data_IF_166175557816
#
_entry.id   IF_166175557816
#
_cell.length_a   1.000
_cell.length_b   1.000
_cell.length_c   1.000
_cell.angle_alpha   90.00
_cell.angle_beta   90.00
_cell.angle_gamma   90.00
#
_symmetry.space_group_name_H-M   'P 1'
#
loop_
_entity.id
_entity.type
_entity.pdbx_description
1 polymer ?
#
# COMPACT_ATOMS: atom_id res chain seq x y z
N UNK A 1 -0.83 30.74 -18.80
CA UNK A 1 -1.27 31.00 -17.90
C UNK A 1 -0.88 29.76 -16.66
N UNK A 2 0.26 29.96 -15.86
CA UNK A 2 0.73 28.90 -14.81
C UNK A 2 -0.26 27.99 -14.29
N UNK A 3 -1.00 27.19 -14.46
CA UNK A 3 -1.95 26.81 -12.55
C UNK A 3 -0.81 26.06 -12.33
N UNK A 4 -0.64 27.17 -11.33
CA UNK A 4 -0.15 26.08 -10.10
C UNK A 4 -0.46 24.61 -9.25
N UNK A 5 -0.02 23.73 -9.26
CA UNK A 5 -0.28 22.30 -8.58
C UNK A 5 -1.28 22.67 -7.36
N UNK A 6 -2.43 22.14 -7.01
CA UNK A 6 -2.81 23.05 -5.77
C UNK A 6 -3.23 21.25 -5.07
N UNK A 7 -2.14 20.93 -3.92
CA UNK A 7 -2.49 19.72 -3.37
C UNK A 7 -3.68 20.00 -2.68
N UNK A 8 -4.17 18.85 -2.11
CA UNK A 8 -5.82 18.36 -1.40
C UNK A 8 -5.54 17.08 -0.96
N UNK A 9 -5.56 16.83 0.21
CA UNK A 9 -5.91 15.86 1.03
C UNK A 9 -6.98 15.48 0.66
N UNK A 10 -6.96 13.86 1.12
CA UNK A 10 -8.04 12.58 0.34
C UNK A 10 -7.87 11.87 1.03
N UNK A 11 -8.92 11.68 1.95
CA UNK A 11 -9.22 10.08 2.37
C UNK A 11 -9.56 8.75 2.04
N UNK A 12 -9.17 7.54 1.82
CA UNK A 12 -9.03 6.68 1.44
C UNK A 12 -9.58 4.99 2.11
N UNK A 13 -10.81 4.95 1.66
CA UNK A 13 -11.63 3.77 2.63
C UNK A 13 -12.10 2.59 1.92
N UNK A 14 -12.68 1.61 2.44
CA UNK A 14 -12.86 0.43 1.29
C UNK A 14 -14.29 0.37 1.55
N UNK A 15 -15.41 -0.16 0.80
CA UNK A 15 -16.71 -0.46 0.94
C UNK A 15 -17.34 -1.59 1.67
N UNK A 16 -16.12 -2.30 2.04
CA UNK A 16 -16.31 -3.99 2.69
C UNK A 16 -16.92 -3.28 3.79
N UNK A 17 -17.69 -4.50 4.66
CA UNK A 17 -18.63 -4.75 5.54
C UNK A 17 -17.50 -4.37 7.31
N UNK A 18 -16.50 -5.01 6.55
CA UNK A 18 -15.50 -4.39 7.57
C UNK A 18 -14.73 -3.18 7.92
N UNK A 19 -14.74 -2.61 6.90
CA UNK A 19 -13.89 -1.70 6.21
C UNK A 19 -12.31 -1.80 6.47
N UNK A 20 -12.20 -2.93 6.61
CA UNK A 20 -10.43 -3.21 7.09
C UNK A 20 -9.65 -4.33 6.24
N UNK A 21 -8.39 -3.30 5.64
CA UNK A 21 -7.41 -3.79 5.04
C UNK A 21 -5.99 -4.08 5.63
N UNK A 22 -5.40 -4.92 5.12
CA UNK A 22 -4.10 -4.97 5.53
C UNK A 22 -2.70 -4.34 4.37
N UNK A 23 -1.75 -3.70 4.38
CA UNK A 23 -0.76 -3.07 3.89
C UNK A 23 0.36 -4.18 3.89
N UNK A 24 0.87 -4.70 2.76
CA UNK A 24 1.23 -5.44 2.21
C UNK A 24 2.99 -4.22 2.99
N UNK A 25 3.48 -5.30 3.72
CA UNK A 25 4.69 -4.82 3.91
C UNK A 25 6.19 -5.49 4.17
N UNK A 26 7.33 -5.20 4.38
CA UNK A 26 8.74 -6.16 4.92
C UNK A 26 8.96 -5.25 5.87
N UNK A 27 9.87 -5.88 6.98
CA UNK A 27 10.05 -6.05 8.31
C UNK A 27 11.67 -6.09 8.30
N UNK A 28 12.66 -5.40 8.99
CA UNK A 28 14.02 -5.83 9.41
C UNK A 28 14.49 -4.76 10.23
N UNK A 29 15.41 -5.84 11.24
CA UNK A 29 15.87 -5.29 12.07
C UNK A 29 17.19 -3.76 11.12
N UNK A 30 17.28 -2.41 11.99
CA UNK A 30 18.54 -1.67 11.62
C UNK A 30 18.88 -1.02 12.79
N UNK A 31 20.20 -1.09 12.51
CA UNK A 31 21.32 -1.00 13.54
C UNK A 31 21.88 0.41 13.09
N UNK A 32 22.22 1.55 14.06
CA UNK A 32 23.07 2.24 13.82
C UNK A 32 24.48 2.15 13.53
N UNK A 33 24.88 2.77 13.15
CA UNK A 33 26.55 2.19 13.17
C UNK A 33 27.57 3.36 13.80
N UNK A 34 26.89 4.36 13.75
CA UNK A 34 27.39 5.12 15.31
C UNK A 34 27.45 4.99 16.49
N UNK A 35 26.17 4.71 17.13
CA UNK A 35 25.91 4.27 18.14
C UNK A 35 25.18 3.18 18.66
N UNK A 36 25.34 1.71 17.60
CA UNK A 36 25.32 0.73 17.87
C UNK A 36 23.97 0.16 18.72
N UNK A 37 22.72 1.00 18.11
CA UNK A 37 21.26 1.09 18.61
C UNK A 37 20.98 0.05 17.59
N UNK A 38 19.41 -0.66 17.78
CA UNK A 38 19.03 -1.46 17.11
C UNK A 38 17.41 -1.07 17.09
N UNK A 39 17.01 -1.28 16.07
CA UNK A 39 15.13 -0.24 16.16
C UNK A 39 14.60 -1.59 14.97
N UNK A 40 13.52 -2.30 15.23
CA UNK A 40 12.87 -2.52 14.33
C UNK A 40 12.24 -0.87 13.39
N UNK A 41 12.34 -2.00 12.04
CA UNK A 41 12.28 -1.28 10.68
C UNK A 41 10.99 -1.77 9.95
N UNK A 42 9.74 -1.12 9.18
CA UNK A 42 9.09 -1.80 8.60
C UNK A 42 8.96 -0.48 7.13
N UNK A 43 9.27 -1.10 5.61
CA UNK A 43 8.82 -0.90 4.33
C UNK A 43 7.50 -1.14 4.06
N UNK A 44 6.40 0.02 3.77
CA UNK A 44 5.49 -0.70 2.93
C UNK A 44 5.47 -0.95 1.44
N UNK A 45 5.04 -2.09 1.15
CA UNK A 45 5.50 -2.50 -0.51
C UNK A 45 3.75 -1.41 -1.01
N UNK A 46 4.62 -1.34 -2.36
CA UNK A 46 3.76 -0.29 -3.06
C UNK A 46 3.44 -0.77 -4.50
N UNK A 47 2.36 -0.77 -5.34
CA UNK A 47 2.43 -1.32 -6.88
C UNK A 47 1.37 -0.15 -7.39
N UNK A 48 1.47 -0.53 -9.07
CA UNK A 48 1.07 0.31 -9.77
C UNK A 48 -0.58 0.89 -9.26
N UNK A 49 -0.65 1.95 -9.38
CA UNK A 49 -2.32 2.75 -9.01
C UNK A 49 -3.12 2.06 -9.70
N UNK A 50 -4.13 2.14 -9.34
CA UNK A 50 -5.69 1.89 -10.32
C UNK A 50 -6.39 2.86 -10.33
N UNK A 51 -7.26 2.65 -11.80
CA UNK A 51 -8.11 3.69 -12.19
C UNK A 51 -8.24 5.22 -10.85
N UNK A 52 -8.96 4.52 -9.85
CA UNK A 52 -9.18 5.64 -9.17
C UNK A 52 -7.49 6.55 -8.54
N UNK A 53 -7.24 5.67 -8.14
CA UNK A 53 -5.84 6.27 -7.59
C UNK A 53 -4.69 7.09 -8.31
N UNK A 54 -5.11 6.85 -9.79
CA UNK A 54 -4.18 7.61 -11.04
C UNK A 54 -4.82 8.46 -11.15
N UNK A 55 -6.27 9.02 -10.62
CA UNK A 55 -6.61 10.28 -10.25
C UNK A 55 -6.59 11.10 -9.08
N UNK A 56 -6.16 10.68 -8.33
CA UNK A 56 -5.86 10.91 -6.95
C UNK A 56 -4.53 11.43 -6.83
N UNK A 57 -3.64 10.06 -7.07
CA UNK A 57 -1.98 10.18 -6.90
C UNK A 57 -1.79 10.12 -8.11
N UNK A 58 -1.72 11.26 -9.13
CA UNK A 58 -1.73 11.60 -9.89
C UNK A 58 0.14 11.59 -10.77
N UNK A 59 0.91 12.05 -9.67
CA UNK A 59 2.27 12.46 -9.78
C UNK A 59 3.18 11.34 -10.38
N UNK A 60 2.76 10.07 -9.49
CA UNK A 60 3.44 9.23 -9.40
C UNK A 60 2.76 7.85 -9.46
N UNK A 61 1.51 7.53 -9.74
CA UNK A 61 0.41 6.92 -10.19
C UNK A 61 1.29 5.08 -9.61
N UNK A 62 1.37 5.71 -8.43
CA UNK A 62 1.69 4.43 -7.16
C UNK A 62 0.53 4.09 -6.13
N UNK A 63 0.05 3.25 -5.75
CA UNK A 63 -0.56 3.15 -4.35
C UNK A 63 -0.58 1.84 -3.76
N UNK A 64 -0.16 2.07 -2.22
CA UNK A 64 -0.17 0.58 -1.29
C UNK A 64 -0.60 -0.79 -2.11
N UNK A 65 0.20 -1.91 -1.25
CA UNK A 65 -0.42 -2.71 -2.03
C UNK A 65 -1.21 -3.25 -0.67
N UNK A 66 -2.96 -3.04 -0.88
CA UNK A 66 -4.17 -3.53 -0.17
C UNK A 66 -4.10 -4.55 -0.15
N UNK A 67 -4.36 -5.53 0.92
CA UNK A 67 -4.86 -6.86 0.34
C UNK A 67 -5.82 -7.20 1.50
N UNK A 68 -7.24 -8.19 1.30
CA UNK A 68 -8.20 -8.60 2.04
C UNK A 68 -7.18 -9.63 2.62
N UNK A 69 -7.86 -10.05 4.12
CA UNK A 69 -7.71 -10.61 5.22
C UNK A 69 -7.07 -12.16 4.47
N UNK A 70 -7.42 -12.68 3.66
CA UNK A 70 -6.99 -14.13 3.32
C UNK A 70 -5.78 -14.01 2.63
N UNK A 71 -5.24 -12.93 1.74
CA UNK A 71 -4.17 -13.02 0.98
C UNK A 71 -3.40 -12.31 1.80
N UNK A 72 -3.69 -11.30 3.00
CA UNK A 72 -2.61 -10.65 4.10
C UNK A 72 -2.37 -12.26 4.80
N UNK A 73 -3.21 -12.92 4.84
CA UNK A 73 -2.61 -14.39 5.99
C UNK A 73 -1.88 -15.03 4.93
N UNK A 74 -1.55 -15.25 3.26
CA UNK A 74 -1.16 -16.11 2.87
C UNK A 74 0.25 -15.46 2.90
N UNK A 75 0.29 -13.65 2.85
CA UNK A 75 1.35 -12.77 2.50
C UNK A 75 2.35 -13.08 3.78
N UNK A 76 1.91 -13.74 4.53
CA UNK A 76 3.06 -13.83 6.22
C UNK A 76 2.87 -15.86 6.27
N UNK A 77 2.86 -16.49 5.28
CA UNK A 77 3.22 -17.56 5.23
C UNK A 77 4.75 -18.24 4.38
N UNK A 78 5.69 -19.08 4.67
CA UNK A 78 7.32 -18.78 5.05
C UNK A 78 8.10 -19.85 3.39
N UNK A 79 6.79 -20.18 2.89
CA UNK A 79 6.60 -21.31 1.58
C UNK A 79 6.21 -20.83 0.66
N UNK A 80 6.04 -19.38 0.03
CA UNK A 80 5.73 -18.52 -1.04
C UNK A 80 6.61 -18.50 -2.35
N UNK A 81 6.36 -19.22 -3.24
CA UNK A 81 7.37 -19.30 -4.36
C UNK A 81 7.83 -17.11 -4.74
N UNK A 82 8.52 -17.23 -5.47
CA UNK A 82 8.58 -15.96 -6.00
C UNK A 82 7.73 -15.39 -6.45
N UNK A 83 6.71 -16.16 -7.36
CA UNK A 83 5.78 -16.05 -8.33
C UNK A 83 5.00 -15.31 -7.38
N UNK A 84 4.56 -16.04 -6.79
CA UNK A 84 3.75 -16.35 -5.85
C UNK A 84 3.54 -15.24 -4.80
N UNK A 85 4.85 -14.33 -4.19
CA UNK A 85 5.29 -13.37 -3.36
C UNK A 85 5.21 -11.92 -4.43
N UNK A 86 5.29 -12.21 -6.27
CA UNK A 86 5.15 -10.93 -6.48
C UNK A 86 3.93 -10.57 -6.87
N UNK A 87 2.86 -11.94 -7.29
CA UNK A 87 1.65 -11.50 -7.74
C UNK A 87 0.48 -10.79 -6.29
N UNK A 88 1.16 -11.14 -5.03
CA UNK A 88 0.79 -10.49 -4.22
C UNK A 88 1.28 -8.95 -3.64
N UNK A 89 2.89 -9.16 -3.84
CA UNK A 89 2.82 -7.47 -3.64
C UNK A 89 2.32 -6.74 -4.61
N UNK A 90 1.82 -7.07 -5.85
CA UNK A 90 1.69 -6.67 -6.86
C UNK A 90 0.06 -6.66 -6.70
N UNK A 91 -0.76 -6.80 -6.32
CA UNK A 91 -2.16 -6.91 -6.15
C UNK A 91 -2.74 -5.35 -6.18
N UNK A 92 -3.96 -5.59 -6.78
CA UNK A 92 -4.50 -4.28 -6.56
C UNK A 92 -5.97 -4.57 -6.24
N UNK A 93 -6.69 -4.06 -4.89
CA UNK A 93 -7.80 -4.09 -4.95
C UNK A 93 -8.67 -3.27 -5.90
N UNK A 94 -9.88 -3.81 -6.04
CA UNK A 94 -10.97 -2.97 -7.18
C UNK A 94 -11.29 -1.86 -6.86
N UNK A 95 -11.29 -0.91 -7.84
CA UNK A 95 -11.55 0.61 -7.42
C UNK A 95 -13.07 0.70 -7.23
N UNK A 96 -13.99 -0.40 -7.71
CA UNK A 96 -15.72 -0.42 -6.80
C UNK A 96 -15.40 -1.00 -5.51
N UNK A 97 -14.46 -1.22 -4.94
CA UNK A 97 -14.68 -1.42 -3.32
C UNK A 97 -13.83 -0.47 -2.40
N UNK A 98 -13.26 0.69 -3.39
CA UNK A 98 -12.68 1.78 -2.59
C UNK A 98 -13.58 3.02 -2.58
N UNK A 99 -13.67 4.06 -1.65
CA UNK A 99 -14.59 5.56 -1.43
C UNK A 99 -12.82 6.50 -1.50
N UNK A 100 -13.12 7.44 -1.86
CA UNK A 100 -12.55 8.69 -1.85
C UNK A 100 -13.43 9.77 -1.23
N UNK A 101 -12.51 10.32 -0.41
CA UNK A 101 -13.42 11.36 0.69
C UNK A 101 -12.68 13.15 0.72
N UNK A 102 -13.30 13.95 0.38
CA UNK A 102 -12.26 15.22 0.41
C UNK A 102 -12.86 15.95 1.48
N UNK A 103 -12.11 17.00 2.48
CA UNK A 103 -12.68 17.64 3.62
C UNK A 103 -13.25 18.68 3.25
#
# INVERSE_FOLDING_TARGET
MNRSKQQINILITLVSKQGLFFIAAIWQNWTDKDTGETVDTVALVTTEANPLMRQIHNSKNLMPTMLPDELAWEWMMQDLSEERITELATYQINTSEMEAYTN
#
